data_IF_978839747602
#
_entry.id   IF_978839747602
#
_cell.length_a   1.000
_cell.length_b   1.000
_cell.length_c   1.000
_cell.angle_alpha   90.00
_cell.angle_beta   90.00
_cell.angle_gamma   90.00
#
_symmetry.space_group_name_H-M   'P 1'
#
loop_
_entity.id
_entity.type
_entity.pdbx_description
1 polymer ?
#
# COMPACT_ATOMS: atom_id res chain seq x y z
N UNK A 1 23.22 -8.95 -11.14
CA UNK A 1 22.41 -10.27 -10.84
C UNK A 1 23.03 -10.92 -9.48
N UNK A 2 24.15 -10.40 -9.24
CA UNK A 2 24.55 -11.19 -8.00
C UNK A 2 24.40 -10.75 -6.59
N UNK A 3 24.08 -9.34 -6.43
CA UNK A 3 23.52 -8.37 -5.53
C UNK A 3 21.95 -8.77 -5.15
N UNK A 4 21.10 -9.10 -6.33
CA UNK A 4 20.30 -9.51 -6.07
C UNK A 4 19.64 -11.17 -5.53
N UNK A 5 20.71 -11.67 -6.20
CA UNK A 5 21.10 -13.27 -5.02
C UNK A 5 21.34 -13.66 -3.92
N UNK A 6 22.35 -12.01 -3.45
CA UNK A 6 22.78 -12.14 -2.24
C UNK A 6 21.43 -11.13 -1.26
N UNK A 7 20.81 -10.67 -1.97
CA UNK A 7 19.95 -10.16 -1.18
C UNK A 7 18.33 -11.01 -0.98
N UNK A 8 18.12 -11.83 -2.09
CA UNK A 8 16.90 -13.03 -1.58
C UNK A 8 17.73 -13.61 -0.45
N UNK A 9 18.57 -14.11 -0.03
CA UNK A 9 19.22 -14.84 0.87
C UNK A 9 19.53 -14.09 2.17
N UNK A 10 19.37 -13.22 2.01
CA UNK A 10 19.50 -12.18 2.98
C UNK A 10 18.18 -12.10 4.64
N UNK A 11 18.49 -12.78 5.58
CA UNK A 11 17.67 -12.79 7.03
C UNK A 11 16.95 -10.94 6.71
N UNK A 12 17.82 -10.03 7.03
CA UNK A 12 17.23 -9.01 7.28
C UNK A 12 15.83 -8.22 6.20
N UNK A 13 16.34 -8.51 5.22
CA UNK A 13 15.34 -8.13 4.27
C UNK A 13 14.11 -9.31 4.26
N UNK A 14 14.30 -10.40 4.41
CA UNK A 14 13.20 -11.56 4.99
C UNK A 14 12.22 -10.83 6.20
N UNK A 15 12.67 -10.66 6.73
CA UNK A 15 12.47 -10.27 8.57
C UNK A 15 11.61 -9.19 7.83
N UNK A 16 12.10 -7.76 7.18
CA UNK A 16 11.84 -6.55 6.46
C UNK A 16 10.20 -6.99 5.81
N UNK A 17 10.50 -7.99 4.59
CA UNK A 17 9.10 -8.46 4.19
C UNK A 17 8.50 -8.73 5.25
N UNK A 18 8.11 -9.71 6.04
CA UNK A 18 7.33 -10.37 6.93
C UNK A 18 6.49 -9.28 8.06
N UNK A 19 7.71 -8.18 8.59
CA UNK A 19 6.75 -7.20 9.41
C UNK A 19 6.04 -5.95 8.48
N UNK A 20 6.32 -5.98 6.91
CA UNK A 20 5.63 -5.13 6.01
C UNK A 20 4.06 -5.66 5.77
N UNK A 21 4.53 -7.17 5.89
CA UNK A 21 2.98 -8.35 5.86
C UNK A 21 2.08 -7.66 6.67
N UNK A 22 2.82 -8.23 8.02
CA UNK A 22 1.94 -8.02 9.20
C UNK A 22 1.40 -6.90 9.43
N UNK A 23 1.88 -5.55 8.90
CA UNK A 23 1.51 -4.14 9.16
C UNK A 23 0.55 -3.95 8.41
N UNK A 24 0.68 -4.60 6.79
CA UNK A 24 -0.25 -4.45 6.25
C UNK A 24 -2.02 -5.44 6.58
N UNK A 25 -2.01 -6.35 6.82
CA UNK A 25 -2.86 -7.49 7.73
C UNK A 25 -3.60 -6.45 8.70
N UNK A 26 -2.55 -5.68 10.17
CA UNK A 26 -3.25 -5.14 10.95
C UNK A 26 -3.55 -3.77 10.24
N UNK A 27 -3.72 -3.32 9.08
CA UNK A 27 -4.19 -2.49 8.49
C UNK A 27 -5.55 -2.75 7.76
N UNK A 28 -5.82 -4.14 7.55
CA UNK A 28 -7.30 -4.20 7.16
C UNK A 28 -7.24 -4.78 5.66
N UNK A 29 -6.08 -5.19 5.21
CA UNK A 29 -5.07 -5.43 3.86
C UNK A 29 -5.13 -6.90 3.89
N UNK A 30 -6.30 -7.30 2.84
CA UNK A 30 -6.66 -8.71 3.09
C UNK A 30 -6.69 -9.68 1.78
N UNK A 31 -6.76 -8.36 0.77
CA UNK A 31 -7.02 -9.41 -1.28
C UNK A 31 -5.94 -7.78 -1.84
N UNK A 32 -5.83 -8.86 -2.88
CA UNK A 32 -5.06 -7.71 -3.80
C UNK A 32 -5.17 -7.76 -4.99
N UNK A 33 -4.94 -6.65 -5.71
CA UNK A 33 -4.86 -5.89 -5.59
C UNK A 33 -5.80 -4.76 -4.61
N UNK A 34 -4.77 -4.10 -3.18
CA UNK A 34 -5.76 -2.59 -2.45
C UNK A 34 -4.91 -1.93 -2.61
N UNK A 35 -5.30 -0.37 -2.87
CA UNK A 35 -5.17 0.68 -2.57
C UNK A 35 -5.39 1.47 -1.62
N UNK A 36 -4.71 2.24 -0.73
CA UNK A 36 -4.72 2.92 0.45
C UNK A 36 -4.01 4.76 0.02
N UNK A 37 -5.53 5.50 0.58
CA UNK A 37 -5.54 6.86 0.47
C UNK A 37 -5.26 7.86 1.67
N UNK A 38 -4.22 8.31 1.91
CA UNK A 38 -4.32 8.93 3.47
C UNK A 38 -4.98 7.92 4.33
N UNK A 39 -5.27 6.57 4.69
CA UNK A 39 -5.25 5.80 5.52
C UNK A 39 -6.72 4.71 5.32
N UNK A 40 -7.18 5.56 4.09
CA UNK A 40 -8.53 4.66 3.60
C UNK A 40 -8.54 3.93 2.65
N UNK A 41 -9.04 2.69 2.95
CA UNK A 41 -8.78 1.42 1.82
C UNK A 41 -9.67 1.95 0.82
N UNK A 42 -9.63 1.39 -0.61
CA UNK A 42 -10.02 1.09 -1.65
C UNK A 42 -9.93 -0.60 -1.56
N UNK A 43 -11.19 -0.99 -1.79
CA UNK A 43 -11.22 -2.24 -1.89
C UNK A 43 -11.97 -2.37 -3.66
N UNK A 44 -12.29 -1.81 -4.49
CA UNK A 44 -12.42 -1.71 -6.20
C UNK A 44 -11.49 -0.95 -6.50
N UNK A 45 -9.74 -1.32 -6.53
CA UNK A 45 -8.85 -0.63 -7.00
C UNK A 45 -8.91 -1.01 -8.56
N UNK A 46 -9.39 -1.69 -8.92
CA UNK A 46 -9.25 -1.96 -10.90
C UNK A 46 -10.40 -0.64 -11.09
N UNK A 47 -11.21 0.36 -10.35
CA UNK A 47 -12.15 1.67 -10.85
C UNK A 47 -11.24 2.87 -11.11
N UNK A 48 -10.70 3.24 -12.17
CA UNK A 48 -10.03 4.66 -12.26
C UNK A 48 -11.07 5.81 -11.57
N UNK A 49 -11.49 5.46 -11.81
CA UNK A 49 -13.13 6.89 -11.42
C UNK A 49 -13.51 6.80 -10.06
N UNK A 50 -13.05 5.54 -8.74
CA UNK A 50 -13.30 5.53 -7.49
C UNK A 50 -11.71 6.27 -6.77
N UNK A 51 -11.16 5.99 -7.79
CA UNK A 51 -9.31 5.71 -7.07
C UNK A 51 -9.58 7.84 -7.34
N UNK A 52 -9.51 8.27 -8.26
CA UNK A 52 -9.73 9.92 -8.94
C UNK A 52 -10.61 10.12 -7.87
N UNK A 53 -11.70 9.99 -7.67
CA UNK A 53 -12.93 10.88 -6.62
C UNK A 53 -12.31 10.65 -5.51
N UNK A 54 -11.50 9.83 -5.07
CA UNK A 54 -11.28 9.72 -3.53
C UNK A 54 -10.08 10.73 -3.81
N UNK A 55 -9.13 10.53 -4.14
CA UNK A 55 -8.09 11.65 -4.38
C UNK A 55 -8.62 13.29 -4.60
N UNK A 56 -9.38 13.51 -5.67
CA UNK A 56 -9.55 15.29 -5.58
C UNK A 56 -10.77 14.97 -4.29
N UNK A 57 -11.38 14.33 -3.80
CA UNK A 57 -11.72 14.46 -2.67
C UNK A 57 -11.07 14.57 -1.21
N UNK A 58 -9.63 14.17 -1.33
CA UNK A 58 -8.20 14.24 -0.05
C UNK A 58 -8.16 15.48 -0.45
N UNK A 59 -7.98 15.99 -1.31
CA UNK A 59 -6.93 17.11 -1.90
C UNK A 59 -7.89 18.08 -1.56
N UNK A 60 -9.33 18.21 -1.94
CA UNK A 60 -10.44 19.25 -1.68
C UNK A 60 -10.11 19.51 0.30
N UNK A 61 -10.22 18.36 0.55
CA UNK A 61 -10.82 18.70 2.10
C UNK A 61 -8.96 19.31 2.93
N UNK A 62 -7.95 19.22 2.10
CA UNK A 62 -6.55 19.73 2.53
C UNK A 62 -6.40 21.09 1.90
N UNK A 63 -7.56 21.54 0.83
CA UNK A 63 -7.52 22.82 0.28
C UNK A 63 -8.13 23.89 1.32
N UNK A 64 -8.23 23.73 3.06
CA UNK A 64 -8.18 24.97 3.56
C UNK A 64 -7.26 25.56 4.11
N UNK A 65 -6.72 26.43 2.74
CA UNK A 65 -5.57 27.57 3.13
C UNK A 65 -5.78 28.50 1.43
#
# INVERSE_FOLDING_TARGET
METFRKDIKSIERKNKIEKTINQLTLAGVYATPTVIINGRLIINSDSPKEICHLIDDELNKHHIN
#
